data_IF_665778212003
#
_entry.id   IF_665778212003
#
_cell.length_a   1.000
_cell.length_b   1.000
_cell.length_c   1.000
_cell.angle_alpha   90.00
_cell.angle_beta   90.00
_cell.angle_gamma   90.00
#
_symmetry.space_group_name_H-M   'P 1'
#
loop_
_entity.id
_entity.type
_entity.pdbx_description
1 polymer ?
#
# COMPACT_ATOMS: atom_id res chain seq x y z
N UNK A 1 19.79 -70.22 -65.36
CA UNK A 1 19.77 -69.85 -64.59
C UNK A 1 19.94 -68.20 -63.99
N UNK A 2 18.58 -67.18 -63.44
CA UNK A 2 18.66 -65.97 -63.27
C UNK A 2 18.75 -66.13 -61.68
N UNK A 3 19.71 -65.19 -61.15
CA UNK A 3 19.98 -64.54 -59.82
C UNK A 3 19.26 -63.58 -59.54
N UNK A 4 18.27 -63.11 -58.93
CA UNK A 4 17.26 -61.25 -58.28
C UNK A 4 17.92 -61.22 -57.42
N UNK A 5 18.93 -59.97 -57.14
CA UNK A 5 19.03 -59.55 -56.08
C UNK A 5 18.40 -58.90 -55.45
N UNK A 6 17.79 -58.94 -54.52
CA UNK A 6 16.68 -57.96 -53.56
C UNK A 6 17.59 -57.28 -52.95
N UNK A 7 17.35 -55.89 -52.98
CA UNK A 7 18.38 -54.60 -52.29
C UNK A 7 16.92 -54.03 -51.50
N UNK A 8 17.29 -54.15 -49.93
CA UNK A 8 16.83 -54.25 -48.57
C UNK A 8 16.80 -52.22 -49.00
N UNK A 9 15.74 -51.69 -48.18
CA UNK A 9 16.02 -50.41 -48.13
C UNK A 9 15.57 -50.22 -46.14
N UNK A 10 16.70 -50.30 -45.99
CA UNK A 10 16.51 -49.53 -44.08
C UNK A 10 15.91 -48.07 -44.10
N UNK A 11 14.59 -47.88 -43.84
CA UNK A 11 14.48 -46.53 -43.49
C UNK A 11 14.55 -46.40 -42.04
N UNK A 12 15.27 -45.73 -41.48
CA UNK A 12 15.94 -44.72 -40.48
C UNK A 12 14.94 -43.74 -39.93
N UNK A 13 13.92 -44.40 -39.49
CA UNK A 13 13.27 -43.43 -38.52
C UNK A 13 13.74 -42.42 -37.39
N UNK A 14 13.86 -41.28 -37.69
CA UNK A 14 14.15 -40.42 -36.85
C UNK A 14 13.11 -39.97 -36.07
N UNK A 15 12.97 -40.38 -34.85
CA UNK A 15 11.93 -40.25 -33.95
C UNK A 15 12.58 -38.85 -33.39
N UNK A 16 11.74 -37.55 -33.80
CA UNK A 16 11.99 -36.23 -33.13
C UNK A 16 11.36 -36.22 -31.98
N UNK A 17 12.23 -36.21 -30.83
CA UNK A 17 11.48 -35.73 -29.12
C UNK A 17 11.13 -35.14 -29.23
N UNK A 18 9.54 -34.92 -28.42
CA UNK A 18 9.21 -33.89 -28.06
C UNK A 18 10.04 -32.54 -27.70
N UNK A 19 9.73 -31.56 -28.27
CA UNK A 19 10.03 -30.23 -27.44
C UNK A 19 10.06 -30.11 -26.06
N UNK A 20 10.32 -30.60 -24.78
CA UNK A 20 10.04 -30.43 -23.63
C UNK A 20 9.13 -28.72 -23.48
N UNK A 21 7.90 -28.74 -23.57
CA UNK A 21 7.19 -27.40 -23.50
C UNK A 21 8.37 -26.61 -22.27
N UNK A 22 8.72 -26.07 -22.29
CA UNK A 22 9.40 -24.70 -20.85
C UNK A 22 8.24 -24.20 -20.34
N UNK A 23 8.17 -24.88 -18.82
CA UNK A 23 7.47 -24.00 -17.85
C UNK A 23 7.02 -22.79 -18.14
N UNK A 24 5.73 -22.04 -18.39
CA UNK A 24 5.00 -20.67 -18.30
C UNK A 24 6.16 -20.14 -17.32
N UNK A 25 6.84 -19.09 -17.43
CA UNK A 25 7.22 -18.35 -16.70
C UNK A 25 6.58 -17.77 -15.53
N UNK A 26 6.62 -18.04 -13.97
CA UNK A 26 5.59 -17.17 -13.58
C UNK A 26 5.45 -15.48 -13.96
N UNK A 27 4.29 -15.13 -14.13
CA UNK A 27 4.20 -13.65 -13.95
C UNK A 27 4.10 -13.45 -12.33
N UNK A 28 4.45 -11.69 -12.40
CA UNK A 28 4.52 -10.90 -11.28
C UNK A 28 3.43 -9.91 -11.68
N UNK A 29 2.81 -9.93 -10.83
CA UNK A 29 1.75 -8.12 -11.14
C UNK A 29 2.88 -6.73 -10.58
N UNK A 30 2.86 -6.02 -11.73
CA UNK A 30 3.31 -4.88 -11.59
C UNK A 30 2.61 -4.11 -10.55
N UNK A 31 2.66 -3.51 -9.55
CA UNK A 31 2.21 -2.48 -8.72
C UNK A 31 2.92 -1.08 -8.75
N UNK A 32 1.92 -0.25 -7.63
CA UNK A 32 3.12 1.32 -7.54
C UNK A 32 2.57 1.89 -6.35
N UNK A 33 3.04 2.29 -5.18
CA UNK A 33 2.63 3.48 -4.88
C UNK A 33 2.97 5.20 -5.11
N UNK A 34 1.88 5.63 -5.58
CA UNK A 34 1.70 6.91 -5.84
C UNK A 34 0.96 8.01 -5.02
N UNK A 35 1.49 8.86 -4.89
CA UNK A 35 0.66 9.40 -3.83
C UNK A 35 -0.66 10.43 -4.01
N UNK A 36 -1.63 9.94 -3.43
CA UNK A 36 -2.68 10.55 -3.70
C UNK A 36 -3.49 10.25 -4.84
N UNK A 37 -3.18 9.06 -5.32
CA UNK A 37 -3.77 8.46 -6.88
C UNK A 37 -5.51 7.87 -6.21
N UNK A 38 -5.42 7.58 -4.80
CA UNK A 38 -6.88 7.33 -4.58
C UNK A 38 -7.71 8.68 -4.53
N UNK A 39 -7.23 9.95 -4.71
CA UNK A 39 -7.91 11.48 -4.56
C UNK A 39 -7.68 11.91 -5.34
N UNK A 40 -7.06 11.64 -6.24
CA UNK A 40 -6.78 12.33 -7.70
C UNK A 40 -6.37 10.76 -8.49
N UNK A 41 -7.39 10.32 -9.21
CA UNK A 41 -6.95 9.20 -9.98
C UNK A 41 -6.59 9.53 -11.63
N UNK A 42 -6.43 10.71 -11.76
CA UNK A 42 -5.59 11.25 -12.90
C UNK A 42 -4.09 10.85 -12.62
N UNK A 43 -3.57 11.03 -11.78
CA UNK A 43 -2.47 10.42 -11.18
C UNK A 43 -1.42 8.90 -11.80
N UNK A 44 -2.69 7.96 -11.45
CA UNK A 44 -2.91 6.36 -11.79
C UNK A 44 -2.43 6.48 -13.25
N UNK A 45 -3.35 7.70 -14.52
CA UNK A 45 -3.25 7.20 -15.92
C UNK A 45 -1.86 8.25 -16.33
N UNK A 46 -1.47 9.15 -15.48
CA UNK A 46 0.19 10.12 -15.53
C UNK A 46 1.05 9.02 -15.78
N UNK A 47 1.23 8.18 -14.27
CA UNK A 47 2.29 7.28 -13.74
C UNK A 47 1.96 6.41 -14.98
N UNK A 48 0.55 5.58 -15.63
CA UNK A 48 0.86 4.76 -16.89
C UNK A 48 1.67 4.85 -17.84
N UNK A 49 1.01 6.49 -18.27
CA UNK A 49 1.70 7.19 -18.71
C UNK A 49 3.12 6.82 -19.49
N UNK A 50 4.02 7.48 -17.83
CA UNK A 50 5.42 7.50 -17.80
C UNK A 50 5.82 6.58 -18.31
N UNK A 51 5.54 5.43 -17.36
CA UNK A 51 6.05 4.34 -17.55
C UNK A 51 5.57 2.67 -18.63
N UNK A 52 4.57 3.44 -19.24
CA UNK A 52 4.51 2.97 -20.19
C UNK A 52 3.24 1.66 -19.96
N UNK A 53 3.18 1.02 -19.11
CA UNK A 53 2.67 0.35 -18.59
C UNK A 53 1.62 0.59 -17.15
N UNK A 54 -0.09 0.16 -17.37
CA UNK A 54 -1.05 0.14 -16.24
C UNK A 54 -0.39 -0.71 -15.16
N UNK A 55 -0.40 -0.09 -14.10
CA UNK A 55 0.08 -1.55 -12.52
C UNK A 55 -1.43 -1.96 -12.49
N UNK A 56 -1.33 -2.84 -12.39
CA UNK A 56 -1.94 -3.77 -11.20
C UNK A 56 -2.51 -3.88 -10.38
N UNK A 57 -1.65 -2.85 -9.13
CA UNK A 57 -2.33 -2.99 -8.63
C UNK A 57 -1.82 -1.33 -7.99
N UNK A 58 -2.59 -0.39 -7.40
CA UNK A 58 -2.07 0.67 -6.59
C UNK A 58 -2.70 1.05 -5.09
N UNK A 59 -1.16 1.30 -4.32
CA UNK A 59 -1.18 1.29 -3.00
C UNK A 59 -1.27 2.70 -2.84
N UNK A 60 -1.93 3.24 -1.57
CA UNK A 60 -2.11 4.37 -0.88
C UNK A 60 -2.42 3.95 0.90
N UNK A 61 -1.99 4.92 1.52
CA UNK A 61 -2.54 4.77 2.58
C UNK A 61 -3.55 5.03 3.45
N UNK A 62 -3.87 4.80 4.31
CA UNK A 62 -5.51 5.56 4.95
C UNK A 62 -5.23 5.12 6.58
N UNK A 63 -5.04 6.27 7.53
CA UNK A 63 -5.06 6.60 8.80
C UNK A 63 -6.46 5.89 9.40
N UNK A 64 -6.03 5.80 10.70
CA UNK A 64 -7.98 5.34 11.53
C UNK A 64 -8.60 7.23 12.00
N UNK A 65 -8.09 7.81 11.41
CA UNK A 65 -9.25 8.98 11.20
C UNK A 65 -10.22 9.11 10.69
N UNK A 66 -10.26 8.29 9.46
CA UNK A 66 -11.35 7.96 8.20
C UNK A 66 -11.92 6.96 8.27
N UNK A 67 -12.90 6.81 7.56
CA UNK A 67 -13.64 5.73 7.08
C UNK A 67 -12.47 5.34 5.71
N UNK A 68 -11.97 4.14 5.88
CA UNK A 68 -10.95 4.04 5.00
C UNK A 68 -10.93 3.24 3.94
N UNK A 69 -12.34 2.63 3.80
CA UNK A 69 -12.69 2.65 2.55
C UNK A 69 -13.94 2.83 1.94
N UNK A 70 -13.69 4.10 1.91
CA UNK A 70 -14.45 4.89 0.78
C UNK A 70 -14.87 4.41 -0.68
N UNK A 71 -16.22 4.47 -1.07
CA UNK A 71 -16.45 3.62 -2.37
C UNK A 71 -15.72 4.54 -3.69
N UNK A 72 -15.95 5.69 -3.47
CA UNK A 72 -15.01 6.76 -4.47
C UNK A 72 -13.83 6.40 -4.55
N UNK A 73 -12.68 6.36 -3.60
CA UNK A 73 -11.14 6.40 -3.52
C UNK A 73 -10.95 4.47 -4.60
N UNK A 74 -11.63 3.67 -4.02
CA UNK A 74 -12.15 2.36 -4.19
C UNK A 74 -12.09 2.31 -5.99
N UNK A 75 -13.75 2.72 -6.14
CA UNK A 75 -13.47 3.06 -8.08
C UNK A 75 -12.66 3.80 -8.48
N UNK A 76 -11.66 4.80 -7.79
CA UNK A 76 -10.71 5.62 -8.62
C UNK A 76 -9.65 4.73 -8.80
N UNK A 77 -9.14 3.87 -8.41
CA UNK A 77 -8.66 3.04 -8.57
C UNK A 77 -8.66 1.26 -9.00
N UNK A 78 -9.91 1.08 -9.31
CA UNK A 78 -10.80 -0.25 -9.71
C UNK A 78 -10.78 0.45 -11.27
N UNK A 79 -11.85 1.21 -11.70
CA UNK A 79 -12.27 1.87 -12.86
C UNK A 79 -10.56 1.96 -13.69
N UNK A 80 -9.68 2.01 -13.13
CA UNK A 80 -8.16 2.00 -14.26
C UNK A 80 -7.65 0.62 -13.94
N UNK A 81 -8.51 -0.04 -13.72
CA UNK A 81 -7.68 -1.93 -13.85
C UNK A 81 -6.88 -1.93 -13.18
N UNK A 82 -6.76 -1.65 -11.97
CA UNK A 82 -5.77 -1.58 -10.82
C UNK A 82 -6.82 -2.67 -9.35
N UNK A 83 -6.13 -3.47 -8.54
CA UNK A 83 -6.43 -4.11 -7.14
C UNK A 83 -6.02 -2.55 -6.10
N UNK A 84 -6.85 -2.19 -5.92
CA UNK A 84 -6.69 -0.77 -4.44
C UNK A 84 -6.34 -1.77 -3.34
N UNK A 85 -4.63 -1.34 -3.05
CA UNK A 85 -4.27 -1.78 -1.59
C UNK A 85 -4.10 -0.70 -1.16
N UNK A 86 -5.00 -0.95 0.50
CA UNK A 86 -4.81 0.15 1.46
C UNK A 86 -3.56 -0.46 2.63
N UNK A 87 -2.82 0.66 2.75
CA UNK A 87 -1.93 0.32 3.89
C UNK A 87 -2.98 0.98 5.03
N UNK A 88 -3.33 0.53 6.15
CA UNK A 88 -3.93 0.68 7.07
C UNK A 88 -3.55 1.10 8.51
N UNK A 89 -3.23 2.14 8.90
CA UNK A 89 -2.34 2.57 9.55
C UNK A 89 -3.32 3.21 11.16
N UNK A 90 -3.22 2.37 12.39
CA UNK A 90 -3.71 3.01 13.51
C UNK A 90 -3.06 3.92 14.22
N UNK A 91 -3.21 4.40 13.38
CA UNK A 91 -2.57 6.13 13.80
C UNK A 91 -3.06 7.51 13.06
N UNK A 92 -3.50 8.36 13.35
CA UNK A 92 -3.81 9.77 13.31
C UNK A 92 -2.85 10.78 12.50
N UNK A 93 -3.72 11.55 11.11
CA UNK A 93 -3.24 12.31 10.56
C UNK A 93 -2.38 13.67 11.43
N UNK A 94 -2.50 13.62 12.96
CA UNK A 94 -2.10 14.41 13.34
C UNK A 94 -1.22 13.45 14.83
N UNK A 95 -1.15 12.63 14.62
CA UNK A 95 0.02 11.81 15.11
C UNK A 95 -0.90 10.75 16.34
N UNK A 96 -2.16 11.04 16.58
CA UNK A 96 -3.06 10.36 17.40
C UNK A 96 -2.59 8.82 17.44
N UNK A 97 -2.05 8.46 18.19
CA UNK A 97 -2.24 6.79 18.05
C UNK A 97 -3.55 6.31 18.88
N UNK A 98 -3.65 4.62 18.26
CA UNK A 98 -4.36 4.19 18.60
C UNK A 98 -3.67 2.58 18.95
N UNK A 99 -3.52 2.86 20.38
CA UNK A 99 -2.52 1.68 21.27
C UNK A 99 -2.79 0.18 21.19
N UNK A 100 -2.32 -0.67 20.66
CA UNK A 100 -2.57 -2.19 20.31
C UNK A 100 -2.82 -3.08 21.31
N UNK A 101 -2.89 -2.51 22.82
CA UNK A 101 -3.54 -3.01 24.10
C UNK A 101 -5.08 -2.45 24.03
N UNK A 102 -5.35 -1.51 23.47
CA UNK A 102 -6.63 -1.07 23.36
C UNK A 102 -7.19 -1.24 21.97
N UNK A 103 -6.69 -2.11 20.86
CA UNK A 103 -7.40 -2.43 19.80
C UNK A 103 -7.47 -3.80 20.35
N UNK A 104 -6.22 -4.46 20.92
CA UNK A 104 -7.02 -6.16 21.80
C UNK A 104 -7.90 -5.92 22.71
N UNK A 105 -8.28 -4.77 23.58
CA UNK A 105 -9.69 -5.03 24.92
C UNK A 105 -10.82 -4.37 23.70
N UNK A 106 -10.82 -4.30 22.40
CA UNK A 106 -12.01 -4.22 21.71
C UNK A 106 -12.56 -2.69 21.82
N UNK A 107 -11.54 -1.82 22.36
CA UNK A 107 -12.13 -0.62 22.25
C UNK A 107 -12.70 0.57 21.16
N UNK A 108 -11.94 -0.14 19.70
CA UNK A 108 -12.31 0.17 18.46
C UNK A 108 -12.79 -0.33 17.50
N UNK A 109 -13.37 -1.55 17.97
CA UNK A 109 -14.00 -3.12 17.57
C UNK A 109 -15.31 -2.15 16.69
N UNK A 110 -16.35 -1.22 17.25
CA UNK A 110 -17.05 -0.15 16.05
C UNK A 110 -16.59 0.84 15.27
N UNK A 111 -15.30 0.74 15.14
CA UNK A 111 -14.59 1.01 14.32
C UNK A 111 -14.10 0.46 13.20
N UNK A 112 -13.51 -1.27 13.34
CA UNK A 112 -13.36 -1.87 12.98
C UNK A 112 -14.28 -2.13 11.85
N UNK A 113 -15.74 -2.74 12.39
CA UNK A 113 -16.93 -3.42 12.37
C UNK A 113 -17.44 -2.24 11.15
N UNK A 114 -17.32 -1.12 10.86
CA UNK A 114 -17.76 0.46 9.88
C UNK A 114 -17.16 0.24 8.93
N UNK A 115 -15.64 0.00 9.27
CA UNK A 115 -14.89 0.38 7.94
C UNK A 115 -14.66 -1.67 7.17
N UNK A 116 -15.61 -2.65 7.64
CA UNK A 116 -15.52 -3.68 7.40
C UNK A 116 -16.82 -3.89 6.47
N UNK A 117 -17.92 -3.45 7.02
CA UNK A 117 -18.83 -3.37 6.24
C UNK A 117 -19.16 -2.36 5.06
N UNK A 118 -18.39 -1.43 4.97
CA UNK A 118 -17.59 -0.44 3.99
C UNK A 118 -17.11 -1.02 2.72
N UNK A 119 -15.95 -2.05 3.60
CA UNK A 119 -15.28 -2.80 2.65
C UNK A 119 -16.39 -3.99 1.94
N UNK A 120 -17.35 -4.55 2.49
CA UNK A 120 -18.25 -5.58 2.26
C UNK A 120 -19.32 -5.21 0.97
N UNK A 121 -19.94 -3.99 1.34
CA UNK A 121 -21.03 -3.15 0.51
C UNK A 121 -20.12 -2.56 -0.83
N UNK A 122 -18.83 -2.57 -0.75
CA UNK A 122 -18.28 -1.97 -1.98
C UNK A 122 -18.01 -3.62 -3.15
N UNK A 123 -17.72 -4.83 -2.38
CA UNK A 123 -18.08 -6.50 -2.90
C UNK A 123 -16.69 -6.35 -3.67
N UNK A 124 -15.68 -5.29 -4.25
CA UNK A 124 -14.73 -5.68 -4.85
C UNK A 124 -13.50 -6.50 -4.55
N UNK A 125 -12.77 -6.76 -4.97
CA UNK A 125 -11.37 -7.07 -4.04
C UNK A 125 -10.46 -6.31 -3.45
N UNK A 126 -10.29 -5.89 -2.27
CA UNK A 126 -9.02 -5.14 -1.94
C UNK A 126 -8.20 -5.98 -1.11
N UNK A 127 -7.13 -5.55 -1.35
CA UNK A 127 -5.71 -5.53 -0.44
C UNK A 127 -5.67 -5.04 0.82
N UNK A 128 -5.44 -5.52 1.64
CA UNK A 128 -5.60 -4.06 3.34
C UNK A 128 -4.37 -5.07 3.68
N UNK A 129 -2.98 -4.03 4.15
CA UNK A 129 -1.84 -4.16 4.68
C UNK A 129 -2.06 -3.62 5.85
N UNK A 130 -2.73 -4.26 7.58
CA UNK A 130 -2.82 -3.60 8.40
C UNK A 130 -1.73 -3.59 9.14
N UNK A 131 -1.10 -2.59 9.86
CA UNK A 131 -0.36 -2.33 10.62
C UNK A 131 1.43 -2.86 10.08
N UNK A 132 1.64 -2.61 9.03
CA UNK A 132 2.84 -2.91 8.23
C UNK A 132 4.18 -2.51 8.90
N UNK A 133 5.12 -3.56 8.45
CA UNK A 133 6.56 -3.04 8.99
C UNK A 133 6.42 -3.13 10.93
N UNK A 134 6.09 -3.98 11.01
CA UNK A 134 5.41 -4.19 12.66
C UNK A 134 7.10 -4.61 13.40
N UNK A 135 8.12 -5.10 12.66
CA UNK A 135 9.40 -5.57 13.40
C UNK A 135 10.30 -4.15 13.36
N UNK A 136 9.91 -3.39 13.17
CA UNK A 136 10.55 -2.21 13.13
C UNK A 136 10.40 -1.37 14.62
N UNK A 137 10.70 -0.03 14.27
CA UNK A 137 10.86 0.90 15.75
C UNK A 137 10.41 2.30 15.62
N UNK A 138 9.57 2.65 14.33
CA UNK A 138 9.56 3.88 13.72
C UNK A 138 8.13 3.53 14.20
N UNK A 139 7.23 2.72 14.24
CA UNK A 139 5.86 3.12 14.30
C UNK A 139 5.14 2.67 15.64
N UNK A 140 4.00 3.64 15.89
CA UNK A 140 3.84 3.07 17.45
C UNK A 140 3.19 1.54 16.95
N UNK A 141 2.59 1.11 16.53
CA UNK A 141 2.36 -0.50 16.70
C UNK A 141 3.23 -1.45 16.55
N UNK A 142 4.68 -1.24 16.35
CA UNK A 142 5.79 -2.00 16.29
C UNK A 142 6.65 -2.98 17.43
N UNK A 143 6.76 -3.65 17.34
CA UNK A 143 7.14 -4.62 18.72
C UNK A 143 8.32 -4.05 19.57
N UNK A 144 7.86 -3.83 20.52
CA UNK A 144 9.26 -3.16 21.26
C UNK A 144 8.60 -1.92 21.63
N UNK A 145 7.79 -1.51 21.23
CA UNK A 145 7.25 0.19 20.99
C UNK A 145 5.47 0.25 21.64
N UNK A 146 5.43 1.40 22.36
CA UNK A 146 4.40 1.21 22.92
C UNK A 146 3.88 0.03 24.21
N UNK A 147 5.16 -0.59 24.52
CA UNK A 147 4.95 -1.91 25.14
C UNK A 147 4.25 -3.12 24.52
N UNK A 148 4.04 -2.92 23.09
CA UNK A 148 3.85 -4.15 22.15
C UNK A 148 4.85 -5.08 22.19
N UNK A 149 4.15 -6.32 22.44
CA UNK A 149 5.11 -7.74 21.97
C UNK A 149 4.06 -8.86 20.91
N UNK A 150 4.89 -9.49 20.57
CA UNK A 150 4.85 -10.50 19.29
C UNK A 150 3.07 -11.22 19.84
N UNK A 151 2.61 -11.33 20.77
CA UNK A 151 1.77 -12.12 21.27
C UNK A 151 0.61 -10.40 21.07
N UNK A 152 0.35 -9.83 21.59
CA UNK A 152 -0.33 -8.63 21.55
C UNK A 152 -0.79 -8.24 19.65
N UNK A 153 0.68 -8.26 18.90
CA UNK A 153 0.85 -7.54 17.55
C UNK A 153 -0.30 -9.14 16.56
N UNK A 154 0.21 -10.60 17.12
CA UNK A 154 -0.69 -11.03 16.49
C UNK A 154 -2.46 -11.47 17.22
N UNK A 155 -2.61 -11.28 18.35
CA UNK A 155 -3.63 -11.35 18.98
C UNK A 155 -4.63 -10.02 18.31
N UNK A 156 -3.61 -8.53 18.00
CA UNK A 156 -4.47 -7.33 17.42
C UNK A 156 -4.85 -8.38 15.95
N UNK A 157 -3.75 -8.38 15.36
CA UNK A 157 -4.14 -8.88 13.67
C UNK A 157 -5.39 -9.55 13.81
N UNK A 158 -5.26 -11.02 14.46
CA UNK A 158 -6.28 -11.89 14.62
C UNK A 158 -7.62 -11.25 14.89
N UNK A 159 -7.56 -10.20 15.76
CA UNK A 159 -8.99 -9.60 15.88
C UNK A 159 -9.13 -9.01 15.24
N UNK A 160 -8.55 -8.05 13.91
CA UNK A 160 -9.01 -7.40 13.16
C UNK A 160 -9.58 -8.29 11.92
N UNK A 161 -9.24 -9.69 11.78
CA UNK A 161 -9.76 -10.26 10.38
C UNK A 161 -10.84 -10.86 11.07
N UNK A 162 -10.86 -11.12 12.24
CA UNK A 162 -12.07 -12.15 12.70
C UNK A 162 -13.19 -10.77 12.59
N UNK A 163 -13.32 -9.34 12.89
CA UNK A 163 -14.23 -8.61 13.37
C UNK A 163 -14.63 -8.34 11.31
N UNK A 164 -13.64 -8.38 10.29
CA UNK A 164 -13.78 -8.23 9.03
C UNK A 164 -14.83 -9.14 8.78
N UNK A 165 -14.27 -10.55 9.09
CA UNK A 165 -15.15 -12.14 8.50
C UNK A 165 -16.43 -11.89 9.07
N UNK A 166 -16.70 -11.47 10.36
CA UNK A 166 -18.03 -11.58 11.04
C UNK A 166 -18.69 -10.45 10.38
N UNK A 167 -18.76 -9.48 9.60
CA UNK A 167 -19.16 -8.40 8.88
C UNK A 167 -19.08 -9.01 7.47
N UNK A 168 -19.07 -10.34 6.96
CA UNK A 168 -19.43 -10.41 5.78
C UNK A 168 -18.37 -9.56 4.37
N UNK A 169 -17.16 -9.36 4.94
CA UNK A 169 -16.31 -8.64 4.22
C UNK A 169 -14.88 -9.48 3.52
N UNK A 170 -15.57 -10.45 3.09
CA UNK A 170 -14.95 -11.64 2.08
C UNK A 170 -14.09 -11.24 0.92
N UNK A 171 -14.30 -10.14 0.56
CA UNK A 171 -13.73 -9.25 -0.54
C UNK A 171 -12.04 -8.56 -0.18
N UNK A 172 -12.19 -9.06 1.33
CA UNK A 172 -10.66 -8.70 1.82
C UNK A 172 -9.61 -9.36 1.49
N UNK A 173 -8.51 -9.33 0.61
CA UNK A 173 -7.40 -9.93 1.37
C UNK A 173 -6.35 -9.43 1.85
N UNK A 174 -5.78 -10.23 2.90
CA UNK A 174 -5.04 -9.48 3.80
C UNK A 174 -3.60 -9.88 4.04
N UNK A 175 -2.48 -8.09 3.87
CA UNK A 175 -1.26 -8.59 3.32
C UNK A 175 -0.35 -8.55 4.52
N UNK A 176 0.95 -9.21 4.47
CA UNK A 176 1.29 -9.61 5.72
C UNK A 176 2.69 -9.04 5.35
N UNK A 177 3.22 -7.66 5.95
CA UNK A 177 4.54 -7.16 4.97
C UNK A 177 5.36 -7.12 6.30
N UNK A 178 6.19 -7.54 7.08
CA UNK A 178 7.26 -6.81 7.88
C UNK A 178 7.91 -6.16 6.80
N UNK A 179 9.42 -5.50 7.62
CA UNK A 179 10.37 -4.26 6.85
C UNK A 179 11.60 -5.66 6.89
N UNK A 180 11.54 -5.58 6.06
CA UNK A 180 13.09 -6.76 5.94
C UNK A 180 14.07 -6.95 6.98
N UNK A 181 14.38 -8.42 6.97
CA UNK A 181 15.18 -8.34 8.80
C UNK A 181 16.45 -8.60 8.31
N UNK A 182 16.97 -7.05 8.41
CA UNK A 182 18.41 -6.55 8.61
C UNK A 182 18.94 -6.73 10.11
N UNK A 183 19.20 -7.81 10.49
CA UNK A 183 20.46 -8.52 11.47
C UNK A 183 19.78 -8.08 12.81
N UNK A 184 19.30 -8.95 13.34
CA UNK A 184 19.28 -8.47 15.20
C UNK A 184 17.91 -8.13 15.26
N UNK A 185 17.03 -8.15 13.87
CA UNK A 185 15.48 -7.76 14.42
C UNK A 185 15.07 -9.20 14.68
N UNK A 186 13.86 -8.95 15.02
CA UNK A 186 13.04 -10.39 15.56
C UNK A 186 12.60 -11.48 14.53
N UNK A 187 12.44 -12.47 14.78
CA UNK A 187 12.39 -13.76 13.97
C UNK A 187 10.76 -13.43 13.68
N UNK A 188 10.42 -13.58 12.26
CA UNK A 188 9.17 -13.36 11.85
C UNK A 188 8.23 -14.25 12.13
N UNK A 189 8.67 -15.54 12.48
CA UNK A 189 7.64 -16.71 12.89
C UNK A 189 7.04 -16.13 14.06
N UNK A 190 7.65 -14.85 15.01
CA UNK A 190 7.39 -14.44 16.18
C UNK A 190 6.20 -13.70 16.14
N UNK A 191 6.04 -12.96 14.70
CA UNK A 191 5.18 -11.72 14.44
C UNK A 191 3.88 -12.15 13.52
N UNK A 192 4.35 -13.53 12.78
CA UNK A 192 3.71 -14.18 12.16
C UNK A 192 2.52 -14.36 12.71
N UNK A 193 0.73 -13.57 12.14
CA UNK A 193 -0.09 -14.26 12.58
C UNK A 193 -0.91 -15.92 12.02
N UNK A 194 -0.36 -16.63 11.17
CA UNK A 194 -0.65 -17.88 10.51
C UNK A 194 -1.46 -17.80 9.85
N UNK A 195 -1.41 -18.63 8.30
CA UNK A 195 -2.00 -19.02 7.30
C UNK A 195 -3.74 -18.37 7.37
N UNK A 196 -3.91 -18.83 8.58
CA UNK A 196 -5.66 -18.73 8.23
C UNK A 196 -6.06 -16.76 8.84
N UNK A 197 -4.74 -16.21 8.45
CA UNK A 197 -5.26 -15.23 9.05
C UNK A 197 -4.51 -13.85 7.50
N UNK A 198 -3.84 -14.45 7.44
CA UNK A 198 -3.55 -13.96 5.81
C UNK A 198 -3.75 -14.58 4.54
N UNK A 199 -3.89 -13.53 3.65
CA UNK A 199 -3.82 -14.11 1.95
C UNK A 199 -2.19 -14.40 1.24
N UNK A 200 -1.68 -12.31 1.95
CA UNK A 200 -0.74 -12.27 1.01
C UNK A 200 0.66 -12.32 2.09
N UNK A 201 1.64 -12.93 1.95
CA UNK A 201 2.97 -12.19 2.97
C UNK A 201 3.88 -12.12 2.26
N UNK A 202 4.63 -10.96 2.20
CA UNK A 202 6.14 -10.11 2.25
C UNK A 202 6.69 -9.82 2.86
N UNK A 203 7.49 -8.39 2.00
CA UNK A 203 8.05 -7.38 2.91
C UNK A 203 8.38 -6.04 2.10
N UNK A 204 8.74 -5.33 3.32
CA UNK A 204 8.82 -3.65 2.52
C UNK A 204 11.05 -3.90 2.15
N UNK A 205 11.03 -3.15 1.56
CA UNK A 205 12.54 -3.25 1.49
C UNK A 205 13.28 -2.42 0.41
N UNK A 206 14.04 -1.06 0.93
CA UNK A 206 14.54 -0.05 0.34
C UNK A 206 15.97 -0.42 -0.11
N UNK A 207 16.33 0.26 -0.92
CA UNK A 207 17.84 0.61 -1.16
C UNK A 207 18.19 1.69 -1.19
N UNK A 208 18.29 2.10 0.60
CA UNK A 208 18.43 3.68 1.02
C UNK A 208 19.86 4.65 0.80
N UNK A 209 21.00 3.55 0.97
CA UNK A 209 22.37 4.22 0.20
C UNK A 209 22.66 5.41 1.49
N UNK A 210 21.90 5.84 1.92
CA UNK A 210 22.07 6.82 3.22
C UNK A 210 23.31 6.53 4.25
N UNK A 211 23.36 5.32 4.20
CA UNK A 211 24.53 4.93 5.40
C UNK A 211 25.92 4.51 4.69
N UNK A 212 26.11 5.32 3.14
CA UNK A 212 27.55 4.47 2.60
C UNK A 212 27.14 3.41 2.41
N UNK A 213 25.99 2.54 2.32
CA UNK A 213 26.14 0.86 1.66
C UNK A 213 24.96 0.60 0.28
N UNK A 214 25.59 0.72 -0.64
CA UNK A 214 24.70 0.68 -1.81
C UNK A 214 24.78 -1.01 -1.98
N UNK A 215 23.35 -1.67 -2.07
CA UNK A 215 22.86 -3.33 -1.94
C UNK A 215 22.34 -3.43 -3.23
N UNK A 216 22.45 -4.37 -3.96
CA UNK A 216 21.28 -4.93 -4.59
C UNK A 216 20.12 -5.53 -3.84
N UNK A 217 19.23 -5.74 -4.52
CA UNK A 217 17.60 -6.17 -4.37
C UNK A 217 17.77 -7.72 -3.76
N UNK A 218 18.35 -8.33 -4.12
CA UNK A 218 19.13 -10.00 -3.56
C UNK A 218 19.68 -9.39 -2.15
N UNK A 219 20.62 -8.53 -2.15
CA UNK A 219 21.39 -8.62 -0.72
C UNK A 219 20.12 -7.66 -0.19
N UNK A 220 19.31 -7.11 -0.29
CA UNK A 220 18.51 -6.26 0.96
C UNK A 220 17.34 -7.53 1.07
N UNK A 221 17.20 -8.58 0.60
CA UNK A 221 15.79 -9.12 0.30
C UNK A 221 16.22 -10.84 0.99
N UNK A 222 17.15 -11.40 1.32
CA UNK A 222 16.95 -12.78 0.16
C UNK A 222 16.83 -13.21 2.00
N UNK A 223 17.62 -12.63 3.09
CA UNK A 223 17.40 -13.01 4.24
C UNK A 223 16.07 -13.27 4.82
N UNK A 224 15.13 -12.40 4.24
CA UNK A 224 13.82 -11.98 4.64
C UNK A 224 12.35 -13.11 3.97
N UNK A 225 13.28 -13.14 2.41
CA UNK A 225 12.43 -13.93 1.63
C UNK A 225 12.76 -15.62 1.74
N UNK A 226 13.76 -16.34 2.23
CA UNK A 226 14.10 -17.14 2.65
C UNK A 226 13.55 -18.06 3.93
N UNK A 227 13.29 -16.26 5.37
CA UNK A 227 12.52 -17.21 6.35
C UNK A 227 11.03 -16.69 6.00
N UNK A 228 10.38 -16.13 5.28
CA UNK A 228 9.32 -16.26 4.80
C UNK A 228 8.74 -17.90 4.26
N UNK A 229 9.70 -18.05 3.45
CA UNK A 229 9.86 -19.25 2.85
C UNK A 229 9.09 -20.27 3.71
N UNK A 230 10.38 -20.99 4.51
CA UNK A 230 10.27 -21.82 5.68
C UNK A 230 8.82 -21.41 6.53
N UNK A 231 8.28 -20.34 6.15
CA UNK A 231 7.01 -20.54 7.68
C UNK A 231 5.62 -20.91 6.99
N UNK A 232 5.87 -20.20 5.55
CA UNK A 232 4.34 -20.09 4.81
C UNK A 232 4.74 -20.87 3.64
N UNK A 233 3.50 -21.40 2.77
CA UNK A 233 3.44 -21.59 1.56
C UNK A 233 2.65 -20.10 0.65
N UNK A 234 2.03 -19.56 1.28
CA UNK A 234 1.15 -18.25 0.50
C UNK A 234 1.91 -17.57 -0.29
N UNK A 235 1.55 -16.89 -1.26
CA UNK A 235 2.10 -15.86 -2.26
C UNK A 235 2.59 -14.89 -1.81
N UNK A 236 3.91 -14.24 -1.95
CA UNK A 236 4.23 -13.27 -1.72
C UNK A 236 4.55 -12.00 -2.67
N UNK A 237 4.20 -11.04 -1.93
CA UNK A 237 4.18 -9.53 -2.58
C UNK A 237 5.41 -8.88 -1.40
N UNK A 238 6.27 -8.07 -2.74
CA UNK A 238 6.86 -6.79 -2.12
C UNK A 238 6.11 -5.32 -1.95
N UNK A 239 5.82 -5.49 -0.85
CA UNK A 239 4.94 -4.37 -0.32
C UNK A 239 5.22 -3.13 -0.76
N UNK A 240 6.48 -2.40 -0.64
CA UNK A 240 7.46 -1.33 -0.68
C UNK A 240 8.70 -1.94 -0.88
N UNK A 241 9.09 -1.11 -2.37
CA UNK A 241 10.71 -1.15 -2.59
C UNK A 241 11.08 0.04 -3.50
N UNK A 242 12.01 0.03 -3.56
CA UNK A 242 12.92 1.32 -4.49
C UNK A 242 14.15 1.40 -4.39
N UNK A 243 14.54 2.69 -4.87
CA UNK A 243 16.43 2.72 -4.39
C UNK A 243 16.46 4.46 -4.86
N UNK A 244 17.01 4.76 -4.11
CA UNK A 244 17.91 5.96 -3.46
C UNK A 244 18.58 6.15 -5.47
N UNK A 245 18.41 7.82 -5.36
CA UNK A 245 19.47 8.29 -6.21
C UNK A 245 20.85 8.70 -6.18
N UNK A 246 21.31 8.31 -4.72
CA UNK A 246 22.52 8.83 -4.10
C UNK A 246 23.27 7.87 -3.84
N UNK A 247 24.63 7.48 -3.90
CA UNK A 247 25.35 6.67 -3.35
C UNK A 247 25.56 5.22 -4.28
N UNK A 248 24.80 5.14 -5.55
CA UNK A 248 25.09 4.30 -6.78
C UNK A 248 24.47 4.45 -7.82
N UNK A 249 24.44 3.92 -9.01
CA UNK A 249 23.96 4.11 -10.56
C UNK A 249 22.41 3.20 -10.16
N UNK A 250 21.62 4.37 -9.61
CA UNK A 250 19.88 4.05 -9.33
C UNK A 250 19.30 2.88 -11.25
N UNK A 251 19.66 3.44 -12.06
CA UNK A 251 18.88 2.89 -13.51
C UNK A 251 19.98 1.25 -13.58
N UNK A 252 21.17 1.17 -13.38
CA UNK A 252 21.72 -0.22 -12.81
C UNK A 252 20.74 -1.31 -11.98
N UNK A 253 20.79 -0.17 -10.77
CA UNK A 253 19.87 -1.24 -9.60
C UNK A 253 18.60 -1.59 -10.34
N UNK A 254 17.49 -0.60 -10.76
CA UNK A 254 16.44 -0.68 -11.46
C UNK A 254 16.33 -2.25 -12.51
N UNK A 255 17.50 -1.87 -13.52
CA UNK A 255 17.41 -3.14 -14.17
C UNK A 255 17.64 -4.42 -13.90
N UNK A 256 18.81 -4.28 -12.72
CA UNK A 256 19.08 -6.05 -12.36
C UNK A 256 18.07 -6.19 -11.21
N UNK A 257 17.64 -5.38 -10.13
CA UNK A 257 16.23 -6.00 -9.30
C UNK A 257 15.18 -6.48 -10.06
N UNK A 258 14.56 -5.81 -11.49
CA UNK A 258 13.15 -6.18 -12.15
C UNK A 258 13.57 -7.07 -13.09
N UNK A 259 14.88 -6.97 -13.61
CA UNK A 259 14.86 -8.22 -15.06
C UNK A 259 16.04 -9.19 -14.33
N UNK A 260 16.73 -9.27 -13.65
CA UNK A 260 17.35 -10.27 -12.87
C UNK A 260 17.23 -11.21 -11.98
N UNK A 261 17.03 -10.12 -10.59
CA UNK A 261 16.79 -10.59 -9.25
C UNK A 261 15.77 -11.11 -8.72
N UNK A 262 14.59 -10.15 -8.90
CA UNK A 262 13.50 -10.83 -9.09
C UNK A 262 12.51 -11.80 -9.21
N UNK A 263 13.31 -12.14 -10.61
CA UNK A 263 13.11 -13.08 -11.48
C UNK A 263 13.27 -14.61 -10.94
N UNK A 264 14.49 -14.77 -10.17
CA UNK A 264 15.12 -15.40 -9.42
C UNK A 264 14.35 -15.55 -8.01
N UNK A 265 13.17 -15.22 -7.56
CA UNK A 265 12.46 -15.16 -6.07
C UNK A 265 11.41 -15.86 -6.97
N UNK A 266 10.90 -16.88 -7.28
CA UNK A 266 9.58 -17.69 -7.88
C UNK A 266 8.32 -17.88 -7.33
N UNK A 267 8.49 -17.35 -5.77
CA UNK A 267 6.93 -17.08 -5.02
C UNK A 267 6.77 -15.14 -4.78
N UNK A 268 7.90 -14.84 -4.97
CA UNK A 268 7.22 -13.09 -5.48
C UNK A 268 5.95 -12.77 -6.56
N UNK A 269 5.30 -12.57 -6.42
CA UNK A 269 3.53 -13.16 -7.25
C UNK A 269 3.03 -11.27 -7.78
N UNK A 270 3.82 -10.70 -6.85
CA UNK A 270 3.79 -9.21 -6.91
C UNK A 270 4.81 -8.31 -6.67
N UNK A 271 5.17 -6.77 -7.12
CA UNK A 271 5.97 -6.17 -6.63
C UNK A 271 5.09 -4.62 -6.74
N UNK A 272 5.36 -3.99 -6.02
CA UNK A 272 4.72 -2.89 -5.46
C UNK A 272 5.75 -1.74 -5.81
N UNK A 273 6.32 -0.59 -6.64
CA UNK A 273 6.77 0.06 -6.73
C UNK A 273 6.72 1.50 -5.46
N UNK A 274 7.58 1.81 -5.09
CA UNK A 274 7.23 3.32 -4.54
C UNK A 274 7.78 4.35 -4.93
N UNK A 275 6.64 5.36 -5.51
CA UNK A 275 7.03 6.37 -6.45
C UNK A 275 7.09 7.73 -5.71
N UNK A 276 7.65 8.02 -5.06
CA UNK A 276 7.47 9.46 -3.88
C UNK A 276 8.96 9.70 -3.72
N UNK A 277 8.81 10.64 -3.26
CA UNK A 277 10.09 11.50 -2.20
C UNK A 277 9.95 10.95 -0.51
N UNK A 278 10.96 10.54 -0.40
CA UNK A 278 10.74 11.03 1.76
C UNK A 278 11.78 12.42 2.00
N UNK A 279 10.76 12.83 2.55
CA UNK A 279 11.58 14.15 3.34
C UNK A 279 11.94 13.46 4.75
N UNK A 280 12.84 13.11 4.50
CA UNK A 280 13.67 12.74 6.44
C UNK A 280 12.96 14.01 7.54
N UNK A 281 12.05 13.77 7.82
CA UNK A 281 11.57 14.80 9.21
C UNK A 281 12.36 15.02 10.40
N UNK A 282 12.81 16.04 9.85
CA UNK A 282 13.75 17.01 10.95
C UNK A 282 15.26 16.47 11.08
N UNK A 283 15.87 15.73 10.76
CA UNK A 283 17.42 16.11 10.02
C UNK A 283 17.94 16.74 9.36
N UNK A 284 18.45 18.35 9.78
CA UNK A 284 19.21 19.13 8.95
C UNK A 284 20.47 18.56 8.25
N UNK A 285 20.51 18.23 7.15
CA UNK A 285 21.87 18.00 6.14
C UNK A 285 20.98 16.44 5.35
N UNK A 286 20.00 15.99 6.16
CA UNK A 286 19.97 14.53 4.92
C UNK A 286 19.32 14.94 3.93
N UNK A 287 19.51 14.61 2.69
CA UNK A 287 18.82 14.32 1.38
C UNK A 287 17.91 13.48 1.16
N UNK A 288 16.76 13.51 0.77
CA UNK A 288 15.50 13.12 0.70
C UNK A 288 15.78 11.89 -0.15
N UNK A 289 15.25 10.76 0.48
CA UNK A 289 15.39 9.75 -0.79
C UNK A 289 14.27 9.74 -1.70
N UNK A 290 14.97 9.90 -3.14
CA UNK A 290 13.81 9.66 -4.05
C UNK A 290 13.91 8.48 -4.71
N UNK A 291 12.85 7.76 -4.74
CA UNK A 291 12.81 6.72 -5.07
C UNK A 291 11.70 6.84 -6.41
N UNK A 292 11.30 7.52 -6.93
CA UNK A 292 10.39 8.05 -7.95
C UNK A 292 11.30 7.18 -9.16
N UNK A 293 10.31 7.13 -9.84
CA UNK A 293 10.96 6.63 -11.29
C UNK A 293 11.33 7.02 -12.01
N UNK A 294 11.03 8.44 -12.26
CA UNK A 294 11.66 9.41 -13.16
C UNK A 294 12.09 10.42 -12.21
N UNK A 295 13.15 10.30 -11.19
CA UNK A 295 14.25 11.16 -10.94
C UNK A 295 15.01 11.59 -11.90
N UNK A 296 15.49 10.50 -12.69
CA UNK A 296 16.22 11.28 -13.73
C UNK A 296 15.66 10.43 -14.95
N UNK A 297 16.20 10.57 -16.14
CA UNK A 297 15.79 10.12 -17.39
C UNK A 297 15.96 8.45 -17.47
N UNK A 298 17.79 8.22 -16.77
CA UNK A 298 18.31 7.05 -16.87
C UNK A 298 17.12 6.12 -16.34
N UNK A 299 16.96 6.18 -14.89
CA UNK A 299 16.32 5.01 -13.97
C UNK A 299 14.61 5.24 -14.62
N UNK A 300 14.29 6.27 -15.20
CA UNK A 300 13.00 5.95 -16.16
C UNK A 300 13.07 5.03 -17.20
N UNK A 301 13.92 4.97 -17.90
CA UNK A 301 14.31 4.28 -19.47
C UNK A 301 14.59 3.03 -18.93
N UNK A 302 15.37 2.41 -17.60
CA UNK A 302 15.58 1.17 -17.40
C UNK A 302 14.36 0.62 -16.52
N UNK A 303 13.58 1.34 -15.71
CA UNK A 303 12.62 1.00 -15.15
C UNK A 303 11.44 0.66 -16.74
N UNK A 304 10.98 1.89 -17.46
CA UNK A 304 9.65 1.07 -18.94
C UNK A 304 10.96 -0.12 -19.26
N UNK A 305 11.62 -0.54 -19.60
CA UNK A 305 12.46 -1.50 -20.27
C UNK A 305 12.64 -2.75 -19.66
N UNK A 306 12.50 -2.27 -18.31
CA UNK A 306 12.27 -3.87 -17.34
C UNK A 306 10.77 -4.29 -17.62
N UNK A 307 9.97 -3.27 -17.41
CA UNK A 307 8.40 -3.77 -17.35
C UNK A 307 8.04 -4.34 -17.93
N UNK A 308 8.29 -3.68 -19.24
CA UNK A 308 7.96 -3.62 -20.63
C UNK A 308 7.76 -5.59 -20.88
N UNK A 309 8.46 -6.46 -20.05
CA UNK A 309 8.57 -7.70 -20.31
C UNK A 309 7.19 -8.68 -19.75
N UNK A 310 7.02 -9.46 -20.73
CA UNK A 310 5.78 -10.26 -20.62
C UNK A 310 5.59 -10.67 -18.91
N UNK A 311 6.61 -11.15 -18.09
CA UNK A 311 6.89 -11.08 -16.80
C UNK A 311 6.26 -10.50 -15.73
N UNK A 312 5.48 -9.04 -16.29
CA UNK A 312 5.22 -7.97 -15.47
C UNK A 312 3.65 -8.35 -16.00
N UNK A 313 3.73 -8.78 -17.07
CA UNK A 313 2.37 -8.93 -17.62
C UNK A 313 1.13 -9.32 -16.56
N UNK A 314 0.70 -9.65 -15.46
CA UNK A 314 -0.20 -10.10 -14.55
C UNK A 314 -1.24 -9.14 -14.73
N UNK A 315 -1.97 -9.43 -14.97
CA UNK A 315 -3.54 -8.20 -14.55
C UNK A 315 -3.90 -8.34 -13.40
N UNK A 316 -5.15 -7.61 -13.38
CA UNK A 316 -5.79 -7.59 -12.44
C UNK A 316 -6.82 -8.77 -12.05
N UNK A 317 -7.25 -9.52 -13.30
CA UNK A 317 -8.31 -10.28 -12.93
C UNK A 317 -7.14 -11.61 -12.78
N UNK A 318 -5.80 -11.39 -13.37
CA UNK A 318 -5.45 -12.74 -13.15
C UNK A 318 -4.74 -12.95 -11.79
N UNK A 319 -3.75 -12.16 -11.36
CA UNK A 319 -3.92 -11.50 -9.91
C UNK A 319 -4.63 -12.21 -8.87
N UNK A 320 -5.94 -11.78 -8.79
CA UNK A 320 -7.37 -12.30 -8.40
C UNK A 320 -7.46 -13.57 -8.68
N UNK A 321 -7.35 -14.56 -9.59
CA UNK A 321 -7.35 -15.64 -9.90
C UNK A 321 -6.22 -16.44 -9.55
N UNK A 322 -5.05 -16.10 -9.10
CA UNK A 322 -4.48 -16.97 -8.48
C UNK A 322 -4.73 -17.88 -7.02
N UNK A 323 -4.58 -19.11 -7.11
CA UNK A 323 -5.59 -19.87 -6.32
C UNK A 323 -5.72 -19.39 -4.69
N UNK A 324 -6.37 -18.58 -4.07
CA UNK A 324 -6.60 -19.05 -2.61
C UNK A 324 -7.01 -20.07 -1.98
N UNK A 325 -6.34 -21.52 -2.65
CA UNK A 325 -6.73 -22.61 -2.89
C UNK A 325 -5.57 -23.18 -1.61
N UNK A 326 -6.13 -22.35 -0.87
CA UNK A 326 -5.28 -22.70 0.76
C UNK A 326 -6.43 -23.19 1.62
N UNK A 327 -6.43 -24.63 1.82
CA UNK A 327 -7.17 -25.23 2.32
C UNK A 327 -7.58 -24.61 3.53
N UNK A 328 -8.42 -23.69 3.25
CA UNK A 328 -9.58 -22.67 4.39
C UNK A 328 -10.52 -23.89 4.82
N UNK A 329 -10.69 -24.58 5.85
CA UNK A 329 -11.76 -24.62 6.00
C UNK A 329 -13.04 -24.21 5.86
N UNK A 330 -14.33 -24.13 5.82
CA UNK A 330 -15.09 -23.12 5.49
C UNK A 330 -15.69 -22.58 7.29
N UNK A 331 -15.04 -21.28 7.38
CA UNK A 331 -15.61 -20.43 8.60
C UNK A 331 -16.81 -20.54 7.92
N UNK A 332 -18.27 -21.51 8.58
CA UNK A 332 -19.57 -20.58 8.06
C UNK A 332 -19.67 -19.04 8.12
N UNK A 333 -19.71 -18.75 7.20
CA UNK A 333 -20.53 -17.46 7.20
C UNK A 333 -21.83 -17.40 7.94
N UNK A 334 -21.84 -16.35 9.05
CA UNK A 334 -23.14 -16.43 9.54
C UNK A 334 -23.32 -16.30 8.50
N UNK A 335 -25.26 -16.63 8.67
CA UNK A 335 -26.13 -16.16 7.89
C UNK A 335 -26.40 -14.84 7.54
N UNK A 336 -26.93 -14.19 6.60
CA UNK A 336 -26.53 -12.82 6.36
C UNK A 336 -27.93 -12.86 7.12
N UNK A 337 -27.76 -12.02 7.71
CA UNK A 337 -29.00 -11.26 8.69
C UNK A 337 -30.47 -11.36 7.73
N UNK A 338 -31.40 -11.82 7.70
CA UNK A 338 -32.58 -11.64 6.59
C UNK A 338 -32.99 -10.02 7.38
N UNK A 339 -32.83 -9.16 6.81
CA UNK A 339 -33.19 -8.24 6.63
C UNK A 339 -32.76 -7.41 5.99
N UNK A 340 -33.71 -6.79 5.10
CA UNK A 340 -32.92 -5.73 3.77
C UNK A 340 -32.13 -5.29 4.04
N UNK A 341 -31.58 -5.02 3.17
CA UNK A 341 -29.96 -3.79 3.30
C UNK A 341 -30.77 -2.26 3.53
N UNK A 342 -31.08 -1.37 4.74
CA UNK A 342 -31.53 -0.38 5.01
C UNK A 342 -30.05 0.61 4.46
N UNK A 343 -30.88 1.28 3.35
CA UNK A 343 -30.03 2.48 3.05
C UNK A 343 -29.06 3.20 4.22
N UNK A 344 -27.81 3.28 4.12
CA UNK A 344 -27.05 4.61 4.78
C UNK A 344 -27.89 5.21 5.79
N UNK A 345 -27.33 4.84 7.26
CA UNK A 345 -28.71 5.58 8.33
C UNK A 345 -28.97 7.01 8.03
N UNK A 346 -29.76 7.59 8.05
CA UNK A 346 -29.80 9.25 8.14
C UNK A 346 -28.62 9.94 8.74
N UNK A 347 -27.82 9.46 10.02
CA UNK A 347 -26.97 9.41 10.96
C UNK A 347 -25.88 9.98 9.84
N UNK A 348 -25.49 9.16 9.30
CA UNK A 348 -24.41 9.26 8.41
C UNK A 348 -24.48 10.08 7.03
N UNK A 349 -25.78 10.08 6.64
CA UNK A 349 -25.96 11.35 5.84
C UNK A 349 -25.72 12.35 6.22
N UNK A 350 -26.58 12.76 7.34
CA UNK A 350 -26.25 14.05 8.01
C UNK A 350 -24.89 14.53 8.71
N UNK A 351 -24.12 13.10 8.65
CA UNK A 351 -22.57 14.06 9.44
C UNK A 351 -21.76 13.89 8.61
N UNK A 352 -22.27 13.45 7.12
CA UNK A 352 -21.30 14.07 6.16
C UNK A 352 -22.01 15.49 5.60
N UNK A 353 -23.21 15.74 5.39
CA UNK A 353 -24.05 17.12 5.18
C UNK A 353 -23.17 18.45 5.91
N UNK A 354 -23.39 17.40 7.78
CA UNK A 354 -22.84 18.77 8.42
C UNK A 354 -21.39 19.17 8.81
N UNK A 355 -20.69 17.87 8.30
CA UNK A 355 -18.75 18.74 8.06
C UNK A 355 -18.51 19.12 6.93
N UNK A 356 -19.24 19.82 5.57
CA UNK A 356 -19.18 20.69 4.52
C UNK A 356 -19.60 21.88 5.45
N UNK A 357 -21.12 22.04 6.09
CA UNK A 357 -21.41 22.66 6.91
C UNK A 357 -21.08 23.49 8.17
N UNK A 358 -20.32 22.95 8.61
CA UNK A 358 -19.61 23.24 9.36
C UNK A 358 -18.51 23.98 9.22
N UNK A 359 -17.44 23.66 8.39
CA UNK A 359 -16.50 23.61 7.78
C UNK A 359 -16.73 25.77 7.19
N UNK A 360 -17.59 25.60 6.23
CA UNK A 360 -18.20 26.88 5.93
C UNK A 360 -18.83 27.87 7.00
N UNK A 361 -19.74 27.09 7.71
CA UNK A 361 -19.98 28.50 8.95
C UNK A 361 -18.38 28.53 9.82
N UNK A 362 -17.44 28.01 10.14
CA UNK A 362 -16.15 28.01 10.65
C UNK A 362 -15.58 29.16 9.79
N UNK A 363 -15.62 29.17 8.49
CA UNK A 363 -15.08 30.11 7.46
C UNK A 363 -15.49 31.18 7.26
N UNK A 364 -17.19 31.83 7.55
CA UNK A 364 -18.09 32.55 7.51
C UNK A 364 -17.75 33.34 9.21
N UNK A 365 -17.63 32.76 10.51
CA UNK A 365 -17.41 33.25 11.48
C UNK A 365 -15.87 33.73 11.60
N UNK A 366 -15.03 33.26 10.87
CA UNK A 366 -13.68 33.57 10.88
C UNK A 366 -13.36 34.80 10.01
N UNK A 367 -14.69 35.17 8.74
CA UNK A 367 -14.39 36.06 8.13
C UNK A 367 -14.92 37.41 8.73
N UNK A 368 -15.91 37.10 9.24
CA UNK A 368 -16.96 38.40 10.28
C UNK A 368 -15.71 38.76 11.69
N UNK A 369 -15.44 37.75 11.81
CA UNK A 369 -14.32 38.18 13.10
C UNK A 369 -13.22 39.30 12.27
N UNK A 370 -12.80 38.72 11.54
CA UNK A 370 -11.74 39.61 10.39
C UNK A 370 -12.22 41.12 10.54
N UNK A 371 -13.47 40.96 9.81
CA UNK A 371 -14.43 42.42 9.12
C UNK A 371 -14.29 43.20 10.67
N UNK A 372 -15.00 42.68 12.07
CA UNK A 372 -15.14 43.15 12.84
C UNK A 372 -13.80 43.99 13.58
N UNK A 373 -12.57 43.25 13.58
CA UNK A 373 -11.52 43.47 13.87
C UNK A 373 -10.87 44.94 12.98
N UNK A 374 -11.18 44.72 11.87
CA UNK A 374 -11.00 45.78 10.71
C UNK A 374 -11.44 47.10 10.73
N UNK A 375 -12.79 46.70 11.26
CA UNK A 375 -13.85 47.91 11.31
C UNK A 375 -13.65 48.62 12.73
N UNK A 376 -13.01 47.55 14.09
CA UNK A 376 -12.23 48.52 15.09
C UNK A 376 -11.53 49.34 14.91
N UNK A 377 -9.95 48.67 14.34
CA UNK A 377 -9.04 49.39 13.55
C UNK A 377 -9.17 50.84 13.09
N UNK A 378 -10.04 50.94 12.08
CA UNK A 378 -10.49 52.03 11.41
C UNK A 378 -11.10 53.15 12.28
N UNK A 379 -12.25 52.56 13.68
CA UNK A 379 -12.58 53.50 14.03
C UNK A 379 -11.99 53.89 15.06
N UNK A 380 -10.57 53.18 15.49
CA UNK A 380 -9.46 53.74 16.63
C UNK A 380 -8.83 54.72 15.94
N UNK A 381 -8.39 54.53 14.35
CA UNK A 381 -7.68 55.60 13.64
C UNK A 381 -8.39 56.60 13.59
N UNK A 382 -9.62 57.02 13.58
CA UNK A 382 -10.71 57.84 13.67
C UNK A 382 -10.66 58.98 14.38
N UNK A 383 -10.88 57.72 15.75
CA UNK A 383 -11.16 58.69 17.06
C UNK A 383 -9.75 59.36 17.18
N UNK A 384 -8.29 58.87 16.91
CA UNK A 384 -6.91 59.57 16.91
C UNK A 384 -6.72 60.64 16.81
N UNK A 385 -7.27 60.63 14.98
CA UNK A 385 -7.06 61.71 14.17
C UNK A 385 -7.86 62.59 14.53
N UNK A 386 -9.44 62.54 15.23
CA UNK A 386 -10.67 63.51 15.91
C UNK A 386 -9.64 64.16 17.11
N UNK A 387 -8.98 63.53 18.02
CA UNK A 387 -8.56 63.71 19.46
C UNK A 387 -7.28 64.56 18.86
N UNK A 388 -6.01 64.58 18.17
CA UNK A 388 -5.22 64.70 17.46
C UNK A 388 -5.79 66.43 16.90
N UNK A 389 -6.63 66.81 15.91
CA UNK A 389 -7.28 67.79 15.52
C UNK A 389 -7.87 68.52 16.44
N UNK A 390 -8.56 68.24 17.62
CA UNK A 390 -8.81 68.85 18.94
C UNK A 390 -7.78 69.53 19.72
N UNK A 391 -6.68 68.78 20.27
CA UNK A 391 -5.32 69.54 20.74
C UNK A 391 -4.70 70.28 19.97
N UNK A 392 -4.38 70.61 18.20
CA UNK A 392 -4.25 71.69 17.97
C UNK A 392 -5.21 72.85 17.55
N UNK A 393 -5.96 72.84 18.32
CA UNK A 393 -7.38 74.32 18.76
C UNK A 393 -6.76 74.79 19.79
N UNK A 394 -5.79 74.72 20.23
CA UNK A 394 -5.31 75.66 21.93
C UNK A 394 -5.45 76.77 21.86
N UNK A 395 -6.19 78.01 21.69
CA UNK A 395 -5.73 79.82 21.58
C UNK A 395 -4.94 79.85 22.50
N UNK A 396 -3.95 80.85 22.06
CA UNK A 396 -2.63 81.37 22.41
C UNK A 396 -2.97 82.63 23.32
#
# INVERSE_FOLDING_TARGET
>A
MSLTFAAAVLGTLCLAAPAAATSPTPSVAFGAYIPKANERPERIDAFSRLVGRRPAIVSYYKQWDYVPFEADELDAVWSRGAVPMITWEPLSYEGRKFPLAQIQRGRYDRYIRESARAAAAWGRPILVRFAHEMNGTWYPWARGVEGNNSYRIKAVWRRVVRLFREQGAANVQWVWTPNVNTGGSFPFRDLYPGDRWVDWVGFDGFNWAQRGEWHSFTEIVDNSYEEIAKLTSLPMIVGETGSSDSGGDKAAWVASALRREIPKLPRIRAVVWFDATFSNGGEKGGGGLDTRVNSSAAPLRAFRSAIASPRYGLTRSELLATPADYSRGPIAAPSPPSGGFGQPSLFYRLTQKLHGRYLAIAIAVALLALLLLAGAAIALRRSRRRRRAAAGRAPA
#
